data_IF_535596370393
#
_entry.id   IF_535596370393
#
_cell.length_a   1.000
_cell.length_b   1.000
_cell.length_c   1.000
_cell.angle_alpha   90.00
_cell.angle_beta   90.00
_cell.angle_gamma   90.00
#
_symmetry.space_group_name_H-M   'P 1'
#
loop_
_entity.id
_entity.type
_entity.pdbx_description
1 polymer ?
#
# COMPACT_ATOMS: atom_id res chain seq x y z
N UNK A 1 16.83 0.97 -17.24
CA UNK A 1 15.23 0.74 -16.19
C UNK A 1 14.85 1.73 -15.88
N UNK A 2 13.37 2.03 -16.28
CA UNK A 2 12.78 3.00 -15.67
C UNK A 2 12.80 2.50 -13.78
N UNK A 3 13.40 3.49 -13.09
CA UNK A 3 13.08 3.24 -11.25
C UNK A 3 11.81 3.56 -10.97
N UNK A 4 10.96 2.22 -10.54
CA UNK A 4 9.93 2.11 -10.21
C UNK A 4 9.08 3.75 -9.38
N UNK A 5 9.92 4.51 -9.11
CA UNK A 5 9.24 6.13 -8.74
C UNK A 5 9.28 7.10 -8.81
N UNK A 6 10.50 7.41 -10.59
CA UNK A 6 10.19 8.13 -11.55
C UNK A 6 9.20 8.44 -11.44
N UNK A 7 8.78 10.20 -12.27
CA UNK A 7 7.28 10.76 -12.49
C UNK A 7 6.99 9.39 -14.44
N UNK A 8 7.95 9.25 -15.34
CA UNK A 8 7.73 8.91 -16.45
C UNK A 8 7.43 7.70 -15.92
N UNK A 9 7.64 6.61 -15.24
CA UNK A 9 7.47 5.26 -14.71
C UNK A 9 6.32 5.34 -14.00
N UNK A 10 6.03 6.30 -13.47
CA UNK A 10 4.68 6.51 -12.21
C UNK A 10 3.55 6.68 -13.78
N UNK A 11 4.17 7.62 -14.63
CA UNK A 11 2.59 7.74 -16.15
C UNK A 11 2.57 6.45 -16.68
N UNK A 12 3.78 6.14 -16.84
CA UNK A 12 3.59 4.59 -17.85
C UNK A 12 2.44 3.69 -16.68
N UNK A 13 2.57 3.64 -15.49
CA UNK A 13 1.97 2.92 -14.38
C UNK A 13 0.66 2.60 -14.55
N UNK A 14 -0.11 4.63 -14.57
CA UNK A 14 -1.13 4.86 -14.55
C UNK A 14 -1.87 4.61 -16.09
N UNK A 15 -0.77 4.88 -16.89
CA UNK A 15 -2.00 4.28 -18.45
C UNK A 15 -1.99 3.25 -18.25
N UNK A 16 -0.59 2.56 -17.85
CA UNK A 16 -0.77 0.65 -17.49
C UNK A 16 -2.53 0.28 -16.88
N UNK A 17 -2.69 0.84 -16.07
CA UNK A 17 -4.38 1.00 -15.23
C UNK A 17 -5.19 0.98 -16.05
N UNK A 18 -5.48 2.20 -16.87
CA UNK A 18 -6.13 2.80 -17.31
C UNK A 18 -6.71 1.97 -18.86
N UNK A 19 -5.80 1.06 -19.35
CA UNK A 19 -5.86 0.42 -20.66
C UNK A 19 -6.24 -0.72 -19.92
N UNK A 20 -6.03 -1.49 -18.73
CA UNK A 20 -6.04 -3.02 -17.63
C UNK A 20 -7.56 -2.24 -17.75
N UNK A 21 -8.11 -1.24 -17.26
CA UNK A 21 -9.93 -1.28 -16.95
C UNK A 21 -11.02 -0.92 -18.14
N UNK A 22 -9.95 -0.63 -19.17
CA UNK A 22 -10.79 -0.51 -20.47
C UNK A 22 -10.74 -2.13 -20.59
N UNK A 23 -9.91 -2.86 -21.23
CA UNK A 23 -9.60 -4.21 -22.00
C UNK A 23 -9.53 -5.41 -21.57
N UNK A 24 -9.09 -5.57 -20.31
CA UNK A 24 -8.79 -6.96 -19.14
C UNK A 24 -9.61 -6.86 -18.63
N UNK A 25 -10.05 -6.01 -17.36
CA UNK A 25 -10.88 -6.13 -16.57
C UNK A 25 -12.38 -6.51 -17.14
N UNK A 26 -12.73 -5.68 -17.41
CA UNK A 26 -14.64 -5.94 -18.36
C UNK A 26 -14.53 -7.24 -19.14
N UNK A 27 -13.73 -7.96 -19.47
CA UNK A 27 -13.80 -9.46 -19.98
C UNK A 27 -13.52 -9.83 -18.88
N UNK A 28 -12.56 -9.97 -17.82
CA UNK A 28 -13.35 -10.70 -16.45
C UNK A 28 -14.36 -10.64 -15.47
N UNK A 29 -14.88 -9.42 -15.65
CA UNK A 29 -16.28 -8.82 -14.65
C UNK A 29 -17.27 -9.96 -15.55
N UNK A 30 -17.37 -9.53 -16.86
CA UNK A 30 -18.60 -10.31 -17.52
C UNK A 30 -18.80 -11.48 -17.30
N UNK A 31 -17.63 -12.38 -16.93
CA UNK A 31 -17.51 -14.10 -17.10
C UNK A 31 -17.47 -14.26 -15.64
N UNK A 32 -17.54 -13.39 -15.02
CA UNK A 32 -17.46 -14.06 -13.13
C UNK A 32 -17.26 -12.02 -12.73
N UNK A 33 -18.49 -11.82 -12.42
CA UNK A 33 -19.03 -10.74 -11.40
C UNK A 33 -18.44 -10.47 -10.12
N UNK A 34 -17.72 -9.39 -9.72
CA UNK A 34 -17.08 -9.37 -8.35
C UNK A 34 -18.12 -10.20 -7.08
N UNK A 35 -18.02 -10.57 -6.26
CA UNK A 35 -18.54 -10.84 -4.91
C UNK A 35 -19.26 -9.81 -4.06
N UNK A 36 -18.90 -8.32 -4.28
CA UNK A 36 -19.53 -7.18 -3.22
C UNK A 36 -18.96 -6.07 -4.78
N UNK A 37 -20.46 -5.46 -4.62
CA UNK A 37 -20.30 -3.73 -4.89
C UNK A 37 -19.10 -3.07 -4.93
N UNK A 38 -18.96 -3.54 -2.99
CA UNK A 38 -17.75 -2.20 -2.55
C UNK A 38 -16.88 -3.43 -1.72
N UNK A 39 -16.00 -3.30 -1.19
CA UNK A 39 -14.39 -4.13 -0.50
C UNK A 39 -14.38 -2.73 0.38
N UNK A 40 -14.84 -3.06 1.86
CA UNK A 40 -14.27 -2.27 2.82
C UNK A 40 -13.72 -3.38 3.48
N UNK A 41 -12.83 -2.36 4.47
CA UNK A 41 -12.11 -3.19 5.34
C UNK A 41 -13.41 -3.18 6.91
N UNK A 42 -13.18 -3.51 8.23
CA UNK A 42 -13.99 -3.61 9.57
C UNK A 42 -14.45 -2.28 9.67
N UNK A 43 -13.16 -0.77 9.81
CA UNK A 43 -14.00 -0.06 9.82
C UNK A 43 -14.36 1.18 8.63
N UNK A 44 -14.67 0.41 7.70
CA UNK A 44 -15.37 0.81 6.31
C UNK A 44 -14.83 1.54 5.66
N UNK A 45 -13.37 1.36 5.85
CA UNK A 45 -12.28 2.41 4.54
C UNK A 45 -12.21 1.48 2.97
N UNK A 46 -12.42 1.79 2.04
CA UNK A 46 -13.03 1.40 0.80
C UNK A 46 -11.58 1.02 0.35
N UNK A 47 -11.25 -0.35 -0.35
CA UNK A 47 -10.30 -1.21 -0.64
C UNK A 47 -10.45 -1.00 -2.54
N UNK A 48 -9.01 -0.40 -2.62
CA UNK A 48 -9.19 -0.66 -4.06
C UNK A 48 -8.68 -1.80 -4.60
N UNK A 49 -9.28 -2.43 -5.89
CA UNK A 49 -9.08 -3.51 -6.66
C UNK A 49 -7.21 -4.09 -6.77
N UNK A 50 -6.18 -3.25 -6.44
CA UNK A 50 -4.83 -3.31 -6.89
C UNK A 50 -4.28 -1.96 -6.34
N UNK A 51 -3.65 -1.49 -5.62
CA UNK A 51 -2.57 -0.57 -5.40
C UNK A 51 -1.15 -0.43 -6.22
N UNK A 52 -0.59 0.43 -6.44
CA UNK A 52 0.69 0.51 -7.63
C UNK A 52 1.40 1.63 -7.08
N UNK A 53 2.25 1.61 -7.03
CA UNK A 53 3.34 2.79 -6.71
C UNK A 53 2.73 4.13 -7.55
N UNK A 54 1.85 4.49 -8.01
CA UNK A 54 1.08 5.77 -8.79
C UNK A 54 0.30 5.80 -7.54
N UNK A 55 0.05 5.27 -6.68
CA UNK A 55 -0.77 5.41 -5.31
C UNK A 55 0.01 6.57 -4.37
N UNK A 56 1.40 6.27 -4.29
CA UNK A 56 2.32 6.60 -3.81
C UNK A 56 2.75 7.94 -4.40
N UNK A 57 2.08 8.45 -5.77
CA UNK A 57 2.78 9.67 -6.17
C UNK A 57 3.25 10.63 -5.23
N UNK A 58 2.69 11.11 -4.36
CA UNK A 58 2.64 12.43 -3.45
C UNK A 58 3.31 11.99 -2.27
N UNK A 59 3.51 10.77 -2.29
CA UNK A 59 3.90 10.36 -0.41
C UNK A 59 5.91 10.53 -0.40
N UNK A 60 6.23 11.72 0.00
CA UNK A 60 7.47 12.12 0.33
C UNK A 60 7.55 10.96 1.23
N UNK A 61 8.73 10.07 0.56
CA UNK A 61 9.31 8.78 1.66
C UNK A 61 9.73 8.94 2.72
N UNK A 62 10.74 10.21 3.00
CA UNK A 62 11.81 10.72 4.25
C UNK A 62 10.77 11.26 4.97
N UNK A 63 9.80 12.00 4.86
CA UNK A 63 9.01 12.61 5.57
C UNK A 63 7.75 12.42 6.28
N UNK A 64 7.15 11.21 5.57
CA UNK A 64 5.98 10.41 6.07
C UNK A 64 6.54 8.99 6.61
N UNK A 65 7.25 8.05 5.93
CA UNK A 65 7.43 6.97 5.94
C UNK A 65 8.85 6.98 6.79
N UNK A 66 9.96 7.33 6.51
CA UNK A 66 11.13 8.28 7.42
C UNK A 66 11.97 6.49 7.45
N UNK A 67 13.24 6.23 8.67
CA UNK A 67 13.45 5.39 8.84
C UNK A 67 13.00 5.08 10.21
N UNK A 68 13.64 3.80 10.49
CA UNK A 68 13.00 3.33 12.16
C UNK A 68 13.67 4.22 13.04
N UNK A 69 13.55 4.68 14.41
CA UNK A 69 14.31 5.18 15.24
C UNK A 69 14.34 6.56 14.72
N UNK A 70 13.61 7.45 14.16
CA UNK A 70 13.59 8.62 13.34
C UNK A 70 11.99 9.50 13.32
N UNK A 71 11.97 10.48 13.42
CA UNK A 71 10.73 11.19 13.38
C UNK A 71 10.35 10.85 11.82
N UNK A 72 9.26 10.24 11.15
CA UNK A 72 7.89 10.36 11.78
C UNK A 72 7.74 9.50 12.80
N UNK A 73 8.53 8.13 13.03
CA UNK A 73 8.50 7.09 13.68
C UNK A 73 7.54 6.18 12.96
N UNK A 74 7.01 6.26 11.71
CA UNK A 74 6.35 5.55 10.96
C UNK A 74 6.35 3.97 10.84
N UNK A 75 7.74 3.89 10.89
CA UNK A 75 8.65 2.50 10.64
C UNK A 75 9.11 1.94 11.82
N UNK A 76 8.37 2.57 13.09
CA UNK A 76 9.06 2.08 14.42
C UNK A 76 10.03 3.59 15.40
N UNK A 77 9.61 3.37 16.70
CA UNK A 77 10.48 4.18 17.54
C UNK A 77 11.81 3.53 17.99
N UNK A 78 12.21 2.50 17.58
CA UNK A 78 13.63 2.23 17.49
C UNK A 78 14.69 1.63 16.45
N UNK A 79 15.55 2.25 16.41
CA UNK A 79 16.43 1.72 15.09
C UNK A 79 16.39 0.25 15.22
N UNK A 80 16.58 -0.47 15.86
CA UNK A 80 16.54 -1.90 15.56
C UNK A 80 15.27 -2.45 15.81
N UNK A 81 14.46 -1.77 16.50
CA UNK A 81 13.16 -2.73 16.50
C UNK A 81 13.32 -4.17 17.42
N UNK A 82 12.62 -5.02 16.81
CA UNK A 82 12.72 -6.48 17.40
C UNK A 82 13.57 -7.51 17.27
N UNK A 83 14.65 -7.06 16.68
CA UNK A 83 15.89 -7.36 16.08
C UNK A 83 17.30 -7.16 17.54
N UNK A 84 16.90 -5.86 18.32
CA UNK A 84 17.61 -5.95 19.30
C UNK A 84 16.97 -6.32 20.78
N UNK A 85 15.34 -6.05 20.79
CA UNK A 85 14.66 -6.47 22.30
C UNK A 85 13.34 -7.08 20.99
N UNK A 86 12.97 -8.25 21.57
CA UNK A 86 11.57 -8.71 21.59
C UNK A 86 10.30 -7.47 22.19
N UNK A 87 9.49 -7.71 21.87
CA UNK A 87 8.52 -6.68 22.52
C UNK A 87 7.94 -7.54 23.93
N UNK A 88 7.61 -7.25 24.76
CA UNK A 88 7.27 -7.39 26.35
C UNK A 88 5.84 -8.27 26.46
N UNK A 89 6.35 -9.65 26.50
CA UNK A 89 5.30 -10.19 26.73
C UNK A 89 4.22 -10.02 28.01
N UNK A 90 3.19 -9.75 28.24
CA UNK A 90 2.56 -9.34 29.16
C UNK A 90 1.39 -10.17 29.43
N UNK A 91 1.57 -11.17 30.19
CA UNK A 91 0.57 -12.37 30.32
C UNK A 91 -0.21 -11.33 31.46
N UNK A 92 -1.17 -11.11 31.49
CA UNK A 92 -2.67 -10.77 32.21
C UNK A 92 -3.09 -11.71 33.26
N UNK A 93 -2.43 -12.12 34.56
CA UNK A 93 -3.01 -12.94 35.17
C UNK A 93 -3.83 -11.93 36.39
N UNK A 94 -5.30 -12.78 36.92
CA UNK A 94 -6.43 -11.68 38.01
C UNK A 94 -5.92 -13.27 39.16
#
# INVERSE_FOLDING_TARGET
MPKIFNMDAVKEIEEGIKRWERETLPKSLSRYPERLDRFTTLSDIEVKRVYTPADLKDHNYMEKLGLPGEYPFTRGIHATMYRGRIWTMRMFSG
#
